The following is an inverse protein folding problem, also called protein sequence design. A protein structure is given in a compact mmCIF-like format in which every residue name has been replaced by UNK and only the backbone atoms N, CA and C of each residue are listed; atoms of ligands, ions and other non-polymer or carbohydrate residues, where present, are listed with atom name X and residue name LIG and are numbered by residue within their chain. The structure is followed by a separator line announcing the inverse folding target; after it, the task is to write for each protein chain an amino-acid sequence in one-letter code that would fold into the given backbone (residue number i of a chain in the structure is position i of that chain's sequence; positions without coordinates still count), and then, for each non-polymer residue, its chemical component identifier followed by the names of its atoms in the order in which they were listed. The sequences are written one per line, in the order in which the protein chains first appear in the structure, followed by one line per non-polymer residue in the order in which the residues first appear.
data_IF_139833740867
#
_entry.id   IF_139833740867
#
_cell.length_a   1.000
_cell.length_b   1.000
_cell.length_c   1.000
_cell.angle_alpha   90.00
_cell.angle_beta   90.00
_cell.angle_gamma   90.00
#
_symmetry.space_group_name_H-M   'P 1'
#
loop_
_entity.id
_entity.type
_entity.pdbx_description
1 polymer ?
#
# COMPACT_ATOMS: atom_id res chain seq x y z
N UNK A 1 12.31 -3.60 6.17
CA UNK A 1 11.26 -2.01 6.05
C UNK A 1 11.24 -2.05 4.57
N UNK A 2 10.08 -1.29 4.03
CA UNK A 2 10.01 -0.90 2.71
C UNK A 2 8.92 0.25 2.64
N UNK A 3 9.12 1.23 1.51
CA UNK A 3 8.15 2.12 1.54
C UNK A 3 8.83 3.37 0.88
N UNK A 4 7.59 4.57 -0.06
CA UNK A 4 7.84 5.44 -0.87
C UNK A 4 7.92 6.56 0.22
N UNK A 5 8.96 7.47 0.07
CA UNK A 5 9.76 8.76 0.57
C UNK A 5 8.62 10.11 -0.62
N UNK A 6 7.73 11.06 0.23
CA UNK A 6 7.47 12.07 -0.41
C UNK A 6 8.15 13.03 -0.57
N UNK A 7 9.23 13.39 0.40
CA UNK A 7 9.62 14.55 1.19
C UNK A 7 9.25 15.57 2.13
N UNK A 8 10.01 16.40 2.68
CA UNK A 8 9.17 17.59 3.43
C UNK A 8 9.09 18.81 2.89
N UNK A 9 9.52 19.20 1.65
CA UNK A 9 9.86 20.51 1.23
C UNK A 9 9.10 20.37 0.09
N UNK A 10 8.92 21.71 -0.78
CA UNK A 10 8.33 21.21 -2.34
C UNK A 10 9.56 20.80 -3.42
N UNK A 11 10.99 21.17 -2.88
CA UNK A 11 12.22 20.44 -3.94
C UNK A 11 12.74 19.06 -3.59
N UNK A 12 12.80 18.79 -2.13
CA UNK A 12 12.42 17.53 -1.73
C UNK A 12 11.25 16.94 -2.37
N UNK A 13 10.14 17.33 -2.40
CA UNK A 13 9.33 16.46 -3.35
C UNK A 13 9.16 16.27 -4.31
N UNK A 14 9.88 17.51 -5.51
CA UNK A 14 9.66 17.55 -6.66
C UNK A 14 10.56 16.61 -6.79
N UNK A 15 11.93 16.44 -6.32
CA UNK A 15 13.37 15.20 -6.69
C UNK A 15 12.83 14.13 -6.10
N UNK A 16 11.99 13.81 -5.17
CA UNK A 16 10.95 12.14 -5.02
C UNK A 16 10.45 12.20 -6.05
N UNK A 17 9.91 12.71 -7.32
CA UNK A 17 8.97 12.49 -7.96
C UNK A 17 7.39 12.74 -6.78
N UNK A 18 7.02 13.26 -5.87
CA UNK A 18 6.27 13.32 -4.91
C UNK A 18 5.86 11.64 -4.58
N UNK A 19 6.75 10.92 -4.25
CA UNK A 19 6.81 9.48 -4.01
C UNK A 19 6.32 8.43 -4.95
N UNK A 20 6.21 8.98 -6.46
CA UNK A 20 6.05 8.02 -7.20
C UNK A 20 7.38 7.66 -7.88
N UNK A 21 7.27 6.04 -7.39
CA UNK A 21 8.54 5.61 -7.93
C UNK A 21 8.70 5.29 -9.28
N UNK A 22 10.17 4.85 -9.72
CA UNK A 22 10.19 4.31 -11.26
C UNK A 22 10.76 2.82 -10.91
N UNK A 23 10.83 2.16 -12.31
CA UNK A 23 10.81 1.32 -12.39
C UNK A 23 11.69 0.38 -11.37
N UNK A 24 13.00 1.23 -11.25
CA UNK A 24 14.33 0.52 -10.91
C UNK A 24 14.01 0.61 -9.20
N UNK A 25 12.83 1.29 -8.37
CA UNK A 25 12.34 1.34 -7.33
C UNK A 25 11.88 0.08 -7.22
N UNK A 26 10.76 -0.13 -7.83
CA UNK A 26 9.94 -1.61 -8.28
C UNK A 26 11.64 -2.66 -7.51
N UNK A 27 12.14 -2.48 -8.80
CA UNK A 27 13.19 -3.70 -8.64
C UNK A 27 13.98 -3.99 -7.49
N UNK A 28 14.11 -2.50 -6.48
CA UNK A 28 15.37 -2.77 -6.15
C UNK A 28 14.44 -3.42 -4.42
N UNK A 29 12.96 -3.13 -4.69
CA UNK A 29 11.78 -3.26 -3.70
C UNK A 29 11.82 -5.04 -3.90
N UNK A 30 11.68 -5.84 -4.92
CA UNK A 30 11.82 -7.04 -5.09
C UNK A 30 13.00 -7.45 -4.70
N UNK A 31 14.27 -7.49 -4.86
CA UNK A 31 15.50 -7.33 -4.53
C UNK A 31 15.68 -7.84 -2.88
N UNK A 32 14.63 -6.78 -1.89
CA UNK A 32 14.38 -6.52 -0.55
C UNK A 32 14.11 -7.51 -0.08
N UNK A 33 12.46 -8.02 -0.75
CA UNK A 33 11.54 -9.19 -0.25
C UNK A 33 12.29 -10.00 -0.70
N UNK A 34 12.78 -10.64 -1.52
CA UNK A 34 13.82 -12.32 -1.61
C UNK A 34 15.14 -11.72 -0.68
N UNK A 35 15.86 -10.69 -0.12
CA UNK A 35 15.96 -10.85 1.12
C UNK A 35 15.74 -11.16 2.23
N UNK A 36 14.84 -10.49 2.57
CA UNK A 36 14.18 -10.69 3.81
C UNK A 36 13.41 -12.19 3.69
N UNK A 37 13.19 -13.08 2.70
CA UNK A 37 12.73 -14.37 2.65
C UNK A 37 13.84 -15.44 3.14
N UNK A 38 14.93 -14.77 2.13
CA UNK A 38 16.66 -15.38 2.36
C UNK A 38 16.47 -15.39 4.13
N UNK A 39 16.69 -14.44 4.42
CA UNK A 39 17.19 -14.33 5.82
C UNK A 39 15.60 -14.65 6.69
N UNK A 40 14.81 -15.14 6.72
CA UNK A 40 13.48 -15.29 7.20
C UNK A 40 12.81 -13.73 8.29
N UNK A 41 13.37 -12.76 7.55
CA UNK A 41 12.67 -11.72 8.08
C UNK A 41 11.69 -11.50 8.00
N UNK A 42 10.56 -11.01 8.73
CA UNK A 42 9.02 -10.26 8.42
C UNK A 42 9.58 -8.59 7.77
N UNK A 43 8.75 -8.98 6.48
CA UNK A 43 8.75 -7.61 5.33
C UNK A 43 7.39 -6.83 6.41
N UNK A 44 7.87 -5.37 6.35
CA UNK A 44 7.19 -4.57 6.98
C UNK A 44 7.08 -3.18 5.33
N UNK A 45 6.04 -2.90 5.30
CA UNK A 45 5.64 -2.15 3.82
C UNK A 45 4.83 -0.93 4.39
N UNK A 46 5.73 0.32 4.21
CA UNK A 46 4.93 1.25 4.38
C UNK A 46 4.47 2.50 2.83
N UNK A 47 3.49 2.72 2.57
CA UNK A 47 2.67 3.13 1.58
C UNK A 47 1.90 4.97 1.44
N UNK A 48 2.60 5.29 0.97
CA UNK A 48 2.21 7.07 0.73
C UNK A 48 3.17 7.42 -0.78
N UNK A 49 2.48 7.09 -1.75
CA UNK A 49 2.42 7.36 -3.51
C UNK A 49 1.08 8.03 -3.91
N UNK A 50 0.75 8.69 -4.54
CA UNK A 50 -0.08 8.97 -5.70
C UNK A 50 -0.17 7.69 -6.59
N UNK A 51 0.66 7.00 -6.88
CA UNK A 51 0.90 5.91 -7.73
C UNK A 51 2.30 5.78 -8.33
N UNK A 52 2.67 4.56 -8.87
CA UNK A 52 3.76 4.71 -10.13
C UNK A 52 3.81 6.34 -10.66
N UNK A 53 5.30 6.49 -11.14
CA UNK A 53 5.35 7.31 -12.24
C UNK A 53 5.17 7.31 -13.38
N UNK A 54 4.35 8.18 -13.91
CA UNK A 54 3.50 7.81 -15.24
C UNK A 54 4.19 8.33 -16.50
N UNK A 55 5.70 8.80 -16.55
CA UNK A 55 6.66 9.23 -17.70
C UNK A 55 7.21 8.23 -18.61
N UNK A 56 7.04 8.77 -20.03
CA UNK A 56 7.40 7.76 -20.71
C UNK A 56 8.72 7.06 -20.77
N UNK A 57 9.61 7.81 -20.34
CA UNK A 57 10.83 6.99 -19.81
C UNK A 57 11.04 5.77 -19.06
N UNK A 58 9.67 5.97 -18.08
CA UNK A 58 9.17 4.57 -17.27
C UNK A 58 8.52 3.29 -17.74
N UNK A 59 7.61 3.66 -18.69
CA UNK A 59 6.93 2.61 -19.66
C UNK A 59 8.10 2.23 -20.13
N UNK A 60 9.12 2.83 -20.97
CA UNK A 60 10.35 2.32 -22.18
C UNK A 60 11.11 1.15 -21.04
N UNK A 61 11.24 1.73 -19.77
CA UNK A 61 12.30 0.74 -18.37
C UNK A 61 11.37 -0.21 -18.12
N UNK A 62 9.88 -0.54 -18.58
CA UNK A 62 9.09 -1.56 -18.22
C UNK A 62 8.33 -1.56 -16.65
N UNK A 63 7.63 -0.24 -16.42
CA UNK A 63 6.96 -0.27 -15.56
C UNK A 63 6.12 -1.38 -14.95
N UNK A 64 5.36 -1.73 -15.99
CA UNK A 64 4.03 -2.54 -15.76
C UNK A 64 4.89 -3.77 -14.98
N UNK A 65 5.96 -4.61 -16.01
CA UNK A 65 6.30 -5.82 -15.68
C UNK A 65 7.31 -5.71 -14.27
N UNK A 66 7.87 -4.71 -13.90
CA UNK A 66 8.30 -4.27 -12.55
C UNK A 66 7.01 -4.32 -11.24
N UNK A 67 6.04 -3.89 -11.72
CA UNK A 67 4.75 -3.99 -10.56
C UNK A 67 4.57 -5.42 -10.87
N UNK A 68 4.13 -5.75 -11.96
CA UNK A 68 3.47 -7.82 -11.93
C UNK A 68 4.34 -8.43 -11.14
N UNK A 69 6.02 -8.13 -11.10
CA UNK A 69 6.59 -9.07 -10.75
C UNK A 69 6.62 -8.87 -8.88
N UNK A 70 6.33 -7.70 -8.80
CA UNK A 70 6.50 -7.52 -7.36
C UNK A 70 4.88 -8.02 -6.86
N UNK A 71 4.42 -8.22 -7.21
CA UNK A 71 3.09 -8.67 -7.38
C UNK A 71 2.83 -10.54 -6.59
N UNK A 72 3.51 -11.47 -7.98
CA UNK A 72 3.67 -12.66 -8.40
C UNK A 72 4.88 -12.65 -6.98
N UNK A 73 5.91 -12.03 -6.78
CA UNK A 73 6.55 -12.12 -5.39
C UNK A 73 6.18 -12.03 -4.48
N UNK A 74 5.07 -10.97 -3.99
CA UNK A 74 4.22 -10.68 -2.39
C UNK A 74 3.48 -11.68 -2.64
N UNK A 75 3.07 -12.32 -3.48
CA UNK A 75 1.86 -13.43 -3.01
C UNK A 75 2.91 -14.50 -2.65
N UNK A 76 3.52 -15.02 -3.24
CA UNK A 76 4.01 -16.06 -2.77
C UNK A 76 5.73 -15.90 -1.78
N UNK A 77 5.56 -15.07 -1.55
CA UNK A 77 6.91 -14.77 -0.63
C UNK A 77 6.87 -15.37 1.19
N UNK A 78 7.68 -15.98 1.52
CA UNK A 78 7.37 -17.29 2.42
C UNK A 78 8.16 -16.15 4.28
N UNK A 79 7.39 -15.23 4.28
CA UNK A 79 7.94 -14.92 5.04
C UNK A 79 6.72 -13.73 5.38
N UNK A 80 6.62 -13.55 6.81
CA UNK A 80 5.28 -12.26 7.03
C UNK A 80 5.44 -10.93 6.23
N UNK A 81 4.42 -10.64 5.69
CA UNK A 81 3.95 -9.17 5.00
C UNK A 81 3.18 -8.92 6.03
N UNK A 82 3.36 -7.12 6.92
CA UNK A 82 2.40 -6.30 7.11
C UNK A 82 2.48 -5.12 6.28
N UNK A 83 1.40 -4.61 5.86
CA UNK A 83 1.34 -3.30 5.00
C UNK A 83 0.45 -1.84 6.06
N UNK A 84 0.84 -1.13 5.55
CA UNK A 84 0.80 0.35 6.40
C UNK A 84 0.78 1.14 5.31
N UNK A 85 -0.79 1.53 5.18
CA UNK A 85 -0.95 2.83 4.27
C UNK A 85 -1.27 3.84 5.18
N UNK A 86 -0.16 4.88 5.12
CA UNK A 86 -0.33 5.88 5.85
C UNK A 86 -0.15 7.53 4.90
N UNK A 87 -1.00 7.25 4.42
CA UNK A 87 -1.58 8.29 3.20
C UNK A 87 -2.09 8.28 2.29
N UNK A 88 -1.51 8.87 1.02
CA UNK A 88 -1.87 7.74 -0.09
C UNK A 88 -2.24 6.79 -0.59
N UNK A 89 -2.80 5.68 -1.00
CA UNK A 89 -2.36 4.16 -1.37
C UNK A 89 -3.06 4.54 -2.80
N UNK A 90 -2.16 4.55 -3.56
CA UNK A 90 -2.59 5.26 -5.63
C UNK A 90 -2.19 4.01 -6.16
N UNK A 91 -3.31 3.44 -6.95
CA UNK A 91 -2.71 2.13 -8.02
C UNK A 91 -1.97 1.60 -8.00
N UNK A 92 -1.63 1.10 -8.89
CA UNK A 92 -0.11 0.15 -9.24
C UNK A 92 0.90 0.57 -8.40
N UNK A 93 0.93 1.56 -8.00
CA UNK A 93 2.32 2.14 -7.03
C UNK A 93 1.81 1.44 -5.61
N UNK A 94 1.16 1.94 -5.21
CA UNK A 94 0.45 1.16 -3.88
C UNK A 94 0.67 0.04 -4.18
N UNK A 95 -0.26 -1.03 -5.10
CA UNK A 95 -0.06 -2.42 -4.79
C UNK A 95 1.05 -3.17 -5.41
N UNK A 96 1.99 -2.66 -6.03
CA UNK A 96 3.29 -3.15 -5.83
C UNK A 96 3.91 -3.42 -4.68
N UNK A 97 3.63 -3.40 -3.32
CA UNK A 97 4.21 -3.42 -2.40
C UNK A 97 3.31 -3.70 -1.32
N UNK A 98 2.01 -3.60 -1.77
CA UNK A 98 0.62 -4.06 -1.16
C UNK A 98 -0.34 -5.18 -0.44
N UNK A 99 0.31 -5.93 -1.39
CA UNK A 99 0.41 -7.46 -0.75
C UNK A 99 0.24 -7.77 0.37
N UNK A 100 0.06 -8.09 1.73
CA UNK A 100 0.35 -8.87 2.56
C UNK A 100 -0.86 -9.26 3.59
N UNK A 101 -0.28 -10.26 4.24
CA UNK A 101 -0.99 -11.16 5.38
C UNK A 101 -1.97 -9.80 6.21
N UNK A 102 -1.35 -9.03 6.67
CA UNK A 102 -2.04 -7.89 7.12
C UNK A 102 -2.11 -6.70 6.77
N UNK A 103 -2.95 -6.26 6.68
CA UNK A 103 -3.38 -4.47 5.93
C UNK A 103 -3.46 -3.58 6.87
N UNK A 104 -2.79 -2.73 7.21
CA UNK A 104 -3.24 -1.53 8.22
C UNK A 104 -3.40 -0.17 7.31
N UNK A 105 -4.35 0.39 7.83
CA UNK A 105 -4.33 1.77 7.43
C UNK A 105 -4.76 3.18 8.27
N UNK A 106 -3.90 4.18 8.39
CA UNK A 106 -3.96 5.40 9.08
C UNK A 106 -5.42 5.70 8.53
N UNK A 107 -6.20 6.27 9.88
CA UNK A 107 -7.72 6.91 10.03
C UNK A 107 -8.05 7.82 8.47
N UNK A 108 -6.87 8.80 8.12
CA UNK A 108 -7.75 10.30 7.27
C UNK A 108 -6.71 9.35 5.84
N UNK A 109 -6.00 8.01 5.93
CA UNK A 109 -5.31 7.62 4.83
C UNK A 109 -6.44 7.53 3.48
N UNK A 110 -5.85 7.45 2.25
CA UNK A 110 -7.01 6.66 1.43
C UNK A 110 -6.34 5.53 0.65
N UNK A 111 -6.97 4.91 -0.29
CA UNK A 111 -6.52 3.51 -0.72
C UNK A 111 -7.68 3.59 -2.12
N UNK A 112 -7.14 3.87 -3.24
CA UNK A 112 -7.58 3.75 -4.55
C UNK A 112 -7.18 3.38 -5.67
N UNK A 113 -7.90 2.78 -6.92
CA UNK A 113 -7.00 2.35 -8.26
C UNK A 113 -6.96 3.50 -9.09
N UNK A 114 -7.70 4.89 -8.51
CA UNK A 114 -7.49 6.12 -9.66
C UNK A 114 -7.84 7.33 -8.92
N UNK A 115 -7.47 8.41 -9.37
CA UNK A 115 -8.62 9.57 -8.68
C UNK A 115 -10.02 9.74 -8.66
N UNK A 116 -10.28 10.18 -8.58
CA UNK A 116 -12.09 10.81 -8.30
C UNK A 116 -12.33 11.09 -9.65
N UNK A 117 -11.48 12.22 -10.04
CA UNK A 117 -11.09 12.95 -11.31
C UNK A 117 -11.35 11.69 -12.57
N UNK A 118 -10.45 11.27 -12.50
CA UNK A 118 -10.05 10.37 -13.75
C UNK A 118 -10.96 9.07 -13.09
N UNK A 119 -11.66 8.78 -12.18
CA UNK A 119 -13.08 7.65 -12.50
C UNK A 119 -14.27 8.14 -12.87
N UNK A 120 -14.29 9.49 -12.30
CA UNK A 120 -15.56 10.22 -13.80
C UNK A 120 -15.57 10.62 -14.84
N UNK A 121 -14.28 10.79 -15.26
CA UNK A 121 -13.72 10.83 -16.58
C UNK A 121 -14.13 9.22 -17.47
N UNK A 122 -14.05 8.68 -16.94
CA UNK A 122 -13.67 7.05 -17.27
C UNK A 122 -14.83 6.72 -17.20
N UNK A 123 -15.89 6.35 -16.40
CA UNK A 123 -16.76 5.96 -16.24
C UNK A 123 -18.26 6.87 -16.59
N UNK A 124 -18.22 8.71 -16.81
CA UNK A 124 -19.16 9.26 -17.07
C UNK A 124 -18.60 9.89 -18.28
N UNK A 125 -17.49 10.02 -18.50
CA UNK A 125 -16.70 11.06 -19.29
C UNK A 125 -17.29 12.28 -19.23
N UNK A 126 -17.03 12.91 -18.12
CA UNK A 126 -17.42 13.98 -17.11
C UNK A 126 -16.90 14.31 -15.70
N UNK A 127 -15.60 14.97 -16.00
CA UNK A 127 -14.54 15.39 -14.53
C UNK A 127 -15.37 15.91 -13.82
N UNK A 128 -16.45 17.03 -13.88
CA UNK A 128 -17.00 17.48 -13.45
C UNK A 128 -17.71 16.54 -11.90
N UNK A 129 -18.10 15.32 -12.24
CA UNK A 129 -18.49 14.53 -11.26
C UNK A 129 -17.69 13.76 -10.39
N UNK A 130 -16.17 14.56 -10.11
CA UNK A 130 -15.16 13.93 -9.49
C UNK A 130 -16.15 13.65 -8.08
N UNK A 131 -17.18 14.59 -7.31
CA UNK A 131 -17.24 14.34 -5.97
C UNK A 131 -18.23 13.34 -6.00
N UNK A 132 -19.06 12.88 -7.10
CA UNK A 132 -19.86 11.73 -7.02
C UNK A 132 -19.28 10.50 -7.07
N UNK A 133 -18.04 10.47 -7.95
CA UNK A 133 -17.23 9.40 -8.24
C UNK A 133 -16.56 9.32 -6.46
N UNK A 134 -15.76 10.30 -5.76
CA UNK A 134 -15.37 10.01 -4.53
C UNK A 134 -16.34 9.39 -3.77
N UNK A 135 -18.07 10.02 -3.84
CA UNK A 135 -18.51 9.30 -2.94
C UNK A 135 -18.91 7.65 -3.21
N UNK A 136 -18.97 7.26 -4.41
CA UNK A 136 -19.33 6.12 -5.08
C UNK A 136 -18.03 5.05 -4.54
N UNK A 137 -16.63 5.26 -4.53
CA UNK A 137 -15.25 4.84 -4.77
C UNK A 137 -15.08 4.25 -3.34
N UNK A 138 -15.29 4.60 -2.27
CA UNK A 138 -15.49 4.37 -0.82
C UNK A 138 -13.78 4.11 -0.21
N UNK A 139 -13.16 4.83 -0.85
CA UNK A 139 -11.70 5.17 -0.96
C UNK A 139 -11.09 5.11 0.68
N UNK A 140 -11.70 5.53 1.38
CA UNK A 140 -11.44 5.58 2.71
C UNK A 140 -11.22 4.63 3.58
N UNK A 141 -10.68 4.35 4.55
CA UNK A 141 -10.47 3.51 6.09
C UNK A 141 -11.32 2.91 6.23
N UNK A 142 -12.17 3.50 6.94
CA UNK A 142 -13.50 3.04 7.61
C UNK A 142 -14.25 1.72 6.11
N UNK A 143 -14.60 2.78 4.95
CA UNK A 143 -15.12 1.67 4.29
C UNK A 143 -14.74 0.63 3.91
N UNK A 144 -13.10 0.97 3.32
CA UNK A 144 -12.47 -0.81 2.71
C UNK A 144 -12.11 -1.41 4.26
N UNK A 145 -12.64 -0.85 5.26
CA UNK A 145 -12.71 -2.17 5.94
C UNK A 145 -13.81 -2.87 6.53
N UNK A 146 -14.92 -2.40 6.09
CA UNK A 146 -16.17 -2.86 5.73
C UNK A 146 -16.02 -3.84 4.72
N UNK A 147 -15.46 -3.16 3.33
CA UNK A 147 -15.01 -4.25 2.26
C UNK A 147 -14.44 -5.26 2.44
N UNK A 148 -13.63 -5.46 3.78
CA UNK A 148 -12.53 -6.66 4.08
C UNK A 148 -11.68 -6.05 3.21
N UNK A 149 -10.84 -5.34 2.74
CA UNK A 149 -9.73 -4.66 2.11
C UNK A 149 -8.62 -4.61 2.60
N UNK A 150 -8.76 -4.09 3.74
CA UNK A 150 -8.33 -3.11 5.03
C UNK A 150 -8.40 -4.13 6.17
N UNK A 151 -7.51 -5.12 7.11
CA UNK A 151 -7.68 -5.63 8.34
C UNK A 151 -7.96 -4.80 9.21
N UNK A 152 -7.16 -3.67 9.77
CA UNK A 152 -7.40 -2.53 11.11
C UNK A 152 -7.01 -1.42 10.48
N UNK A 153 -7.77 -0.60 10.82
CA UNK A 153 -7.62 0.74 10.56
C UNK A 153 -7.23 1.53 12.60
N UNK A 154 -5.95 2.54 12.30
CA UNK A 154 -5.03 2.97 12.96
C UNK A 154 -5.74 4.60 13.52
N UNK A 155 -6.21 4.46 14.73
CA UNK A 155 -6.47 6.06 14.39
C UNK A 155 -5.62 6.84 14.33
N UNK A 156 -5.99 8.21 14.48
CA UNK A 156 -5.23 9.06 14.18
C UNK A 156 -4.87 10.43 15.23
N UNK A 157 -4.44 11.00 15.61
CA UNK A 157 -4.59 12.42 16.48
C UNK A 157 -5.57 12.92 16.25
N UNK A 158 -6.14 14.32 16.45
CA UNK A 158 -7.33 15.21 16.01
C UNK A 158 -6.08 16.51 15.25
N UNK A 159 -6.60 16.29 14.20
CA UNK A 159 -5.96 16.84 12.97
C UNK A 159 -5.02 16.53 12.62
N UNK A 160 -4.92 15.16 12.19
CA UNK A 160 -4.14 14.22 11.62
C UNK A 160 -3.22 13.79 12.19
N UNK A 161 -2.28 12.62 11.39
CA UNK A 161 -0.94 11.50 11.71
C UNK A 161 0.18 13.21 12.15
N UNK A 162 0.55 14.21 11.32
CA UNK A 162 1.29 15.22 11.57
C UNK A 162 1.51 15.65 12.79
N UNK A 163 0.52 15.82 13.14
CA UNK A 163 0.41 16.91 14.66
C UNK A 163 0.60 15.33 16.11
N UNK A 164 0.57 14.63 16.05
CA UNK A 164 1.74 13.65 17.29
C UNK A 164 2.53 12.38 16.18
N UNK A 165 3.28 13.01 16.03
CA UNK A 165 4.09 12.02 15.17
C UNK A 165 4.67 10.69 16.01
N UNK A 166 4.82 11.07 16.77
CA UNK A 166 5.55 9.83 18.24
C UNK A 166 4.34 9.26 18.60
N UNK A 167 3.15 9.74 18.50
CA UNK A 167 1.84 8.58 19.74
C UNK A 167 1.45 7.94 17.84
N UNK A 168 1.86 8.29 16.78
CA UNK A 168 1.13 7.59 15.79
C UNK A 168 2.26 6.66 15.55
N UNK A 169 3.46 6.84 15.76
CA UNK A 169 4.72 6.09 15.60
C UNK A 169 4.02 4.88 16.51
N UNK A 170 4.04 5.37 17.81
CA UNK A 170 4.11 4.09 18.75
C UNK A 170 3.05 3.50 18.23
N UNK A 171 1.47 4.00 18.19
CA UNK A 171 0.64 2.91 17.76
C UNK A 171 0.88 1.69 16.16
N UNK A 172 1.41 2.55 15.28
CA UNK A 172 2.05 1.60 14.45
C UNK A 172 2.62 0.10 14.63
N UNK A 173 3.98 0.77 15.60
CA UNK A 173 4.93 0.02 16.19
C UNK A 173 3.84 -1.16 17.11
N UNK A 174 2.96 -0.28 18.15
CA UNK A 174 1.91 -1.80 18.75
C UNK A 174 1.44 -2.86 17.98
N UNK A 175 1.04 -2.34 16.80
CA UNK A 175 0.40 -2.99 15.50
C UNK A 175 1.25 -4.19 15.21
N UNK A 176 2.14 -3.51 14.48
CA UNK A 176 3.36 -4.54 14.51
C UNK A 176 3.96 -5.35 14.97
N UNK A 177 4.15 -4.80 16.15
CA UNK A 177 4.57 -5.98 17.05
C UNK A 177 3.39 -7.20 18.10
N UNK A 178 2.36 -7.04 17.72
CA UNK A 178 1.42 -7.46 18.08
C UNK A 178 1.00 -8.88 16.83
N UNK A 179 1.39 -8.50 15.56
CA UNK A 179 1.63 -8.94 14.46
C UNK A 179 2.15 -9.75 14.52
N UNK A 180 3.39 -9.46 14.60
CA UNK A 180 4.58 -10.22 14.88
C UNK A 180 4.65 -11.66 15.65
N UNK A 181 4.17 -11.08 16.42
CA UNK A 181 3.91 -12.17 17.73
C UNK A 181 2.69 -13.26 17.58
N UNK A 182 2.30 -12.91 16.96
CA UNK A 182 1.02 -13.57 15.86
C UNK A 182 1.67 -14.83 14.97
N UNK A 183 2.39 -14.23 14.18
CA UNK A 183 2.99 -14.46 12.47
C UNK A 183 4.20 -15.89 13.48
N UNK A 184 4.74 -15.45 14.71
CA UNK A 184 5.69 -16.26 15.07
C UNK A 184 5.13 -17.59 15.26
N UNK A 185 3.92 -17.99 15.56
CA UNK A 185 3.33 -19.19 15.86
C UNK A 185 2.43 -20.06 14.59
N UNK A 186 2.72 -19.59 13.40
CA UNK A 186 2.08 -19.45 12.08
C UNK A 186 2.99 -20.73 11.23
N UNK A 187 2.84 -21.44 10.88
CA UNK A 187 3.38 -22.30 9.69
C UNK A 187 3.32 -21.51 8.61
N UNK A 188 4.50 -21.01 7.85
CA UNK A 188 5.00 -20.70 6.69
C UNK A 188 3.78 -20.72 5.33
N UNK A 189 3.67 -22.47 5.52
CA UNK A 189 2.39 -23.02 4.29
C UNK A 189 1.09 -22.28 4.85
N UNK A 190 0.74 -22.02 6.03
CA UNK A 190 -0.41 -21.97 6.39
C UNK A 190 -1.04 -20.29 6.76
N UNK A 191 0.32 -20.01 6.87
CA UNK A 191 0.46 -18.58 6.00
C UNK A 191 -0.19 -18.04 4.81
N UNK A 192 1.27 -18.78 3.68
CA UNK A 192 0.80 -18.58 2.24
C UNK A 192 -0.84 -18.91 1.93
N UNK A 193 -1.26 -20.10 2.14
CA UNK A 193 -2.48 -20.70 2.17
C UNK A 193 -3.83 -19.41 2.51
N UNK A 194 -3.78 -19.12 3.69
CA UNK A 194 -4.59 -17.55 4.52
C UNK A 194 -4.24 -16.34 3.40
N UNK A 195 -2.87 -15.81 2.85
CA UNK A 195 -2.69 -14.96 1.76
C UNK A 195 -3.76 -14.93 0.58
N UNK A 196 -2.93 -16.60 -0.11
CA UNK A 196 -3.81 -16.68 -1.23
C UNK A 196 -5.65 -16.29 -0.67
N UNK A 197 -5.94 -17.66 0.23
CA UNK A 197 -7.72 -17.61 0.73
C UNK A 197 -8.07 -15.81 0.64
N UNK A 198 -7.46 -15.01 1.20
CA UNK A 198 -7.57 -13.56 1.35
C UNK A 198 -7.65 -12.84 0.15
N UNK A 199 -6.65 -13.10 -0.67
CA UNK A 199 -6.61 -12.37 -1.90
C UNK A 199 -7.84 -12.84 -3.06
N UNK A 200 -8.24 -14.19 -2.66
CA UNK A 200 -8.99 -15.02 -3.27
C UNK A 200 -10.64 -14.39 -2.95
N UNK A 201 -10.89 -13.70 -1.79
CA UNK A 201 -11.94 -13.90 -1.19
C UNK A 201 -12.45 -12.03 -1.75
N UNK A 202 -11.28 -11.19 -2.13
CA UNK A 202 -11.77 -10.02 -2.73
C UNK A 202 -12.84 -9.82 -3.71
N UNK A 203 -13.73 -8.96 -3.16
CA UNK A 203 -15.04 -8.68 -4.34
C UNK A 203 -15.85 -10.03 -4.45
N UNK A 204 -15.92 -10.52 -3.45
CA UNK A 204 -16.83 -12.09 -3.21
C UNK A 204 -17.60 -11.00 -2.30
N UNK A 205 -19.28 -11.19 -2.61
CA UNK A 205 -19.83 -10.34 -1.85
C UNK A 205 -20.85 -11.57 -1.55
#
# INVERSE_FOLDING_TARGET
MVGQEKGKSTEDKISRNFGMAQPEGYRKTARLMKMAEDFELPLISFIDTPGAYPGIESEERGMSEAIAKNLSLLSNLKTPVIVIITGEGGSGGALAIGIGDHVCMLEHSIYAVVSPEACASIVWRDGSKAKDAAEAMKVDASNLRNLGLVDEVIEEPLGGAHRDIRGVSNSISQVIEKKLQTFDEVDISDLLKKRYEKIMSYGSI
#
